data_IF_655912292664
#
_entry.id   IF_655912292664
#
_cell.length_a   1.000
_cell.length_b   1.000
_cell.length_c   1.000
_cell.angle_alpha   90.00
_cell.angle_beta   90.00
_cell.angle_gamma   90.00
#
_symmetry.space_group_name_H-M   'P 1'
#
loop_
_entity.id
_entity.type
_entity.pdbx_description
1 polymer ?
#
# COMPACT_ATOMS: atom_id res chain seq x y z
N UNK A 1 -10.88 -1.66 29.29
CA UNK A 1 -9.53 -1.22 27.85
C UNK A 1 -10.36 -0.29 26.90
N UNK A 2 -10.11 0.16 26.43
CA UNK A 2 -10.48 1.59 25.77
C UNK A 2 -11.49 1.14 24.63
N UNK A 3 -12.68 1.83 24.22
CA UNK A 3 -13.49 1.81 23.48
C UNK A 3 -13.20 1.59 21.76
N UNK A 4 -12.22 2.75 21.67
CA UNK A 4 -11.45 3.45 20.37
C UNK A 4 -10.78 2.20 20.47
N UNK A 5 -10.01 1.52 20.86
CA UNK A 5 -9.22 0.75 20.41
C UNK A 5 -9.57 -0.83 20.04
N UNK A 6 -11.01 -1.52 20.23
CA UNK A 6 -11.49 -2.48 20.14
C UNK A 6 -12.32 -1.75 18.85
N UNK A 7 -12.65 -1.12 18.91
CA UNK A 7 -13.55 -0.40 17.43
C UNK A 7 -12.21 -0.29 15.93
N UNK A 8 -11.31 0.41 16.66
CA UNK A 8 -10.23 0.02 15.70
C UNK A 8 -9.35 -0.71 15.09
N UNK A 9 -9.33 -1.95 16.34
CA UNK A 9 -8.23 -3.16 15.90
C UNK A 9 -9.35 -4.26 16.49
N UNK A 10 -10.26 -4.32 16.65
CA UNK A 10 -11.21 -5.42 16.46
C UNK A 10 -12.52 -5.33 15.17
N UNK A 11 -13.17 -4.39 15.58
CA UNK A 11 -14.76 -4.34 14.43
C UNK A 11 -13.63 -4.17 12.97
N UNK A 12 -12.60 -3.08 12.95
CA UNK A 12 -12.65 -2.42 11.57
C UNK A 12 -11.96 -3.64 10.79
N UNK A 13 -11.39 -4.86 11.21
CA UNK A 13 -10.97 -5.62 10.22
C UNK A 13 -12.13 -6.80 10.19
N UNK A 14 -13.23 -6.89 10.89
CA UNK A 14 -14.02 -8.11 10.90
C UNK A 14 -14.79 -7.18 9.25
N UNK A 15 -15.11 -6.13 9.02
CA UNK A 15 -15.63 -5.73 8.18
C UNK A 15 -15.19 -5.89 6.63
N UNK A 16 -14.26 -6.33 6.54
CA UNK A 16 -13.78 -6.83 4.91
C UNK A 16 -12.97 -7.99 5.19
N UNK A 17 -13.72 -8.79 6.35
CA UNK A 17 -13.32 -10.63 5.99
C UNK A 17 -11.86 -11.02 5.81
N UNK A 18 -10.81 -9.94 5.58
CA UNK A 18 -9.42 -10.38 5.94
C UNK A 18 -8.67 -10.65 8.09
N UNK A 19 -7.84 -11.40 7.26
CA UNK A 19 -7.10 -11.67 9.04
C UNK A 19 -6.64 -10.16 9.42
N UNK A 20 -6.59 -9.53 10.30
CA UNK A 20 -6.15 -8.31 10.90
C UNK A 20 -4.50 -8.24 10.63
N UNK A 21 -4.11 -9.03 10.68
CA UNK A 21 -2.63 -9.51 10.16
C UNK A 21 -2.26 -9.83 8.69
N UNK A 22 -3.48 -10.26 8.31
CA UNK A 22 -3.14 -10.00 6.45
C UNK A 22 -2.92 -8.62 5.85
N UNK A 23 -3.89 -7.97 6.55
CA UNK A 23 -4.37 -6.14 6.21
C UNK A 23 -2.71 -5.45 6.15
N UNK A 24 -2.62 -5.75 8.30
CA UNK A 24 -1.38 -5.33 8.83
C UNK A 24 -0.25 -5.91 8.18
N UNK A 25 0.04 -6.72 7.46
CA UNK A 25 1.23 -7.31 6.50
C UNK A 25 1.28 -6.60 5.44
N UNK A 26 0.34 -6.34 4.90
CA UNK A 26 -0.22 -5.96 3.41
C UNK A 26 0.37 -4.50 3.33
N UNK A 27 -0.05 -3.68 4.16
CA UNK A 27 -0.20 -2.00 4.83
C UNK A 27 1.49 -1.64 5.18
N UNK A 28 1.95 -2.52 5.94
CA UNK A 28 3.14 -2.50 6.71
C UNK A 28 4.76 -2.38 6.00
N UNK A 29 4.18 -3.50 4.60
CA UNK A 29 5.47 -3.59 3.38
C UNK A 29 5.32 -2.70 2.38
N UNK A 30 4.62 -1.51 2.71
CA UNK A 30 4.76 -0.25 2.02
C UNK A 30 5.09 0.65 3.19
N UNK A 31 4.76 0.62 4.32
CA UNK A 31 5.49 1.53 5.36
C UNK A 31 7.02 1.31 5.54
N UNK A 32 7.27 0.46 5.44
CA UNK A 32 8.70 -0.07 5.68
C UNK A 32 9.49 -0.03 4.27
N UNK A 33 9.22 0.13 3.19
CA UNK A 33 9.50 0.68 2.48
C UNK A 33 9.87 1.61 2.20
N UNK A 34 9.17 2.75 2.67
CA UNK A 34 8.59 4.59 2.42
C UNK A 34 10.03 5.22 4.01
N UNK A 35 10.12 4.24 4.50
CA UNK A 35 11.28 4.13 5.76
C UNK A 35 12.59 4.21 5.82
N UNK A 36 12.46 2.83 4.65
CA UNK A 36 14.30 2.35 3.96
C UNK A 36 14.06 4.08 3.38
N UNK A 37 13.60 4.46 2.29
CA UNK A 37 13.91 5.60 1.23
C UNK A 37 13.77 7.07 1.95
N UNK A 38 13.19 6.89 2.97
CA UNK A 38 13.44 8.41 4.00
C UNK A 38 14.56 8.26 3.92
N UNK A 39 15.59 6.63 5.09
CA UNK A 39 16.75 7.03 5.44
C UNK A 39 17.57 7.11 4.12
N UNK A 40 17.46 6.59 3.14
CA UNK A 40 18.46 6.84 1.77
C UNK A 40 18.04 8.11 1.63
N UNK A 41 16.86 8.78 1.84
CA UNK A 41 17.36 10.23 0.96
C UNK A 41 17.68 11.31 2.47
N UNK A 42 17.85 10.79 3.73
CA UNK A 42 19.23 11.13 4.48
C UNK A 42 20.17 11.25 4.35
N UNK A 43 20.67 10.24 4.28
CA UNK A 43 22.00 9.37 3.58
C UNK A 43 22.63 10.59 2.30
N UNK A 44 21.63 10.63 1.70
CA UNK A 44 21.93 11.42 0.53
C UNK A 44 22.31 12.70 0.99
N UNK A 45 21.37 13.47 1.93
CA UNK A 45 21.10 14.94 1.88
C UNK A 45 22.65 14.84 3.15
N UNK A 46 23.14 14.06 3.60
CA UNK A 46 24.40 13.79 4.45
C UNK A 46 25.50 13.82 3.54
N UNK A 47 25.35 12.88 2.77
CA UNK A 47 26.73 12.77 1.79
C UNK A 47 25.89 12.50 0.06
N UNK A 48 25.93 13.94 -0.40
CA UNK A 48 25.28 14.17 -1.99
C UNK A 48 26.13 12.92 -2.88
N UNK A 49 26.64 12.14 -2.70
CA UNK A 49 27.15 11.02 -3.85
C UNK A 49 26.16 9.43 -3.63
N UNK A 50 25.74 9.43 -2.50
CA UNK A 50 25.12 8.09 -2.29
C UNK A 50 23.77 8.00 -2.49
N UNK A 51 23.33 7.31 -3.06
CA UNK A 51 21.57 7.45 -2.93
C UNK A 51 21.13 8.15 -3.86
N UNK A 52 21.22 8.75 -5.40
CA UNK A 52 21.29 9.82 -6.31
C UNK A 52 19.86 9.45 -6.92
N UNK A 53 19.40 8.23 -6.98
CA UNK A 53 18.67 7.67 -7.94
C UNK A 53 17.57 6.81 -6.94
N UNK A 54 17.93 6.30 -6.10
CA UNK A 54 17.30 5.04 -5.59
C UNK A 54 15.69 5.46 -4.89
N UNK A 55 15.98 6.90 -4.32
CA UNK A 55 14.53 7.21 -3.28
C UNK A 55 13.32 7.56 -4.95
N UNK A 56 13.88 8.13 -5.96
CA UNK A 56 13.11 8.65 -6.99
C UNK A 56 12.37 7.26 -7.65
N UNK A 57 13.36 6.60 -8.37
CA UNK A 57 13.31 5.02 -8.83
C UNK A 57 12.16 4.22 -8.08
N UNK A 58 12.80 4.02 -6.97
CA UNK A 58 11.21 3.31 -5.89
C UNK A 58 10.25 3.66 -5.59
N UNK A 59 10.20 5.41 -5.74
CA UNK A 59 8.62 6.10 -5.36
C UNK A 59 8.14 5.51 -6.59
N UNK A 60 8.84 5.81 -7.97
CA UNK A 60 7.80 4.97 -8.96
C UNK A 60 7.73 3.88 -9.25
N UNK A 61 8.63 2.70 -8.76
CA UNK A 61 7.71 1.46 -9.21
C UNK A 61 6.21 1.18 -8.17
N UNK A 62 6.46 2.04 -6.83
CA UNK A 62 5.73 1.89 -5.84
C UNK A 62 4.52 2.35 -6.53
N UNK A 63 4.36 3.66 -6.95
CA UNK A 63 3.33 4.20 -7.64
C UNK A 63 2.75 3.26 -8.46
N UNK A 64 3.22 2.73 -9.50
CA UNK A 64 3.23 1.92 -10.63
C UNK A 64 2.47 0.53 -9.99
N UNK A 65 3.05 -0.12 -8.80
CA UNK A 65 2.39 -1.18 -8.15
C UNK A 65 0.93 -0.84 -7.18
N UNK A 66 0.93 0.25 -7.01
CA UNK A 66 -0.28 0.72 -6.18
C UNK A 66 -1.56 0.73 -7.38
N UNK A 67 -1.09 1.38 -8.10
CA UNK A 67 -1.72 1.85 -9.57
C UNK A 67 -2.66 0.62 -10.30
N UNK A 68 -1.96 -0.30 -10.34
CA UNK A 68 -2.34 -1.60 -10.64
C UNK A 68 -3.07 -2.93 -9.60
N UNK A 69 -3.28 -2.18 -8.76
CA UNK A 69 -4.00 -3.13 -7.67
C UNK A 69 -5.42 -2.59 -7.67
N UNK A 70 -5.44 -0.36 -7.78
CA UNK A 70 -6.05 0.10 -7.72
C UNK A 70 -7.25 -0.46 -9.28
N UNK A 71 -6.55 -0.76 -10.39
CA UNK A 71 -7.20 -1.23 -11.40
C UNK A 71 -8.03 -2.36 -11.24
N UNK A 72 -7.31 -3.69 -10.70
CA UNK A 72 -7.16 -4.81 -10.28
C UNK A 72 -8.79 -4.57 -9.69
N UNK A 73 -8.40 -3.68 -8.58
CA UNK A 73 -10.20 -3.58 -7.79
C UNK A 73 -11.13 -3.24 -8.46
N UNK A 74 -10.85 -2.23 -9.00
CA UNK A 74 -11.83 -1.90 -10.22
C UNK A 74 -12.81 -2.46 -10.95
N UNK A 75 -12.01 -3.32 -11.50
CA UNK A 75 -12.26 -4.25 -12.52
C UNK A 75 -13.12 -5.49 -11.68
N UNK A 76 -12.61 -5.69 -10.58
CA UNK A 76 -13.34 -6.78 -9.78
C UNK A 76 -14.84 -5.95 -9.59
N UNK A 77 -14.98 -4.71 -8.73
CA UNK A 77 -16.38 -4.15 -8.65
C UNK A 77 -17.25 -3.99 -9.75
N UNK A 78 -16.08 -3.57 -11.09
CA UNK A 78 -17.79 -3.68 -12.00
C UNK A 78 -18.11 -5.38 -12.53
N UNK A 79 -17.17 -6.26 -12.34
CA UNK A 79 -17.89 -7.80 -12.50
C UNK A 79 -19.05 -7.80 -11.44
N UNK A 80 -18.34 -7.27 -10.09
CA UNK A 80 -19.46 -7.94 -9.44
C UNK A 80 -21.12 -7.33 -9.60
N UNK A 81 -20.92 -5.94 -10.28
CA UNK A 81 -21.84 -4.56 -10.31
C UNK A 81 -22.64 -5.21 -11.71
N UNK A 82 -22.20 -6.11 -12.66
CA UNK A 82 -22.57 -6.92 -13.46
C UNK A 82 -22.60 -5.53 -14.41
N UNK A 83 -21.58 -4.88 -14.84
CA UNK A 83 -21.45 -3.91 -15.72
C UNK A 83 -20.05 -3.68 -17.05
N UNK A 84 -19.53 -5.42 -15.96
CA UNK A 84 -18.13 -5.46 -16.85
C UNK A 84 -18.50 -6.24 -17.91
N UNK A 85 -18.38 -5.70 -19.26
CA UNK A 85 -17.91 -6.11 -20.79
C UNK A 85 -16.40 -6.31 -21.44
N UNK A 86 -16.34 -7.53 -21.21
CA UNK A 86 -15.03 -8.18 -21.75
C UNK A 86 -14.86 -6.99 -23.10
N UNK A 87 -15.16 -6.67 -23.54
CA UNK A 87 -15.29 -6.57 -25.69
C UNK A 87 -14.40 -7.15 -25.97
N UNK A 88 -15.37 -8.25 -26.44
CA UNK A 88 -15.33 -8.90 -27.68
C UNK A 88 -15.77 -8.19 -28.90
#
# INVERSE_FOLDING_TARGET
>A
MSRTFHRLFVEHPRQVEESYLEHMAASSRFGFRLLKLAACAFAHALVPGVHKATVSKSVCCMAEEMDGRAREARECRMRDAGVWDPGL
#
